data_IF_572920114569
#
_entry.id   IF_572920114569
#
_cell.length_a   1.000
_cell.length_b   1.000
_cell.length_c   1.000
_cell.angle_alpha   90.00
_cell.angle_beta   90.00
_cell.angle_gamma   90.00
#
_symmetry.space_group_name_H-M   'P 1'
#
loop_
_entity.id
_entity.type
_entity.pdbx_description
1 polymer ?
#
# COMPACT_ATOMS: atom_id res chain seq x y z
N UNK A 1 0.03 16.43 37.50
CA UNK A 1 -0.10 16.97 36.41
C UNK A 1 -0.30 15.59 35.73
N UNK A 2 -1.76 15.28 35.80
CA UNK A 2 -1.43 13.77 34.88
C UNK A 2 -2.78 14.11 34.17
N UNK A 3 -3.04 15.18 33.35
CA UNK A 3 -4.56 15.19 32.24
C UNK A 3 -4.02 15.20 30.84
N UNK A 4 -3.16 15.06 30.91
CA UNK A 4 -2.52 15.89 29.32
C UNK A 4 -2.32 14.35 28.29
N UNK A 5 -2.30 12.98 28.67
CA UNK A 5 -1.74 11.96 28.15
C UNK A 5 -3.36 11.22 27.39
N UNK A 6 -4.13 11.44 28.09
CA UNK A 6 -5.31 10.85 28.33
C UNK A 6 -6.49 11.54 27.50
N UNK A 7 -6.03 12.53 26.88
CA UNK A 7 -6.64 13.38 25.75
C UNK A 7 -6.28 13.18 24.70
N UNK A 8 -5.06 13.35 24.47
CA UNK A 8 -4.01 12.93 23.31
C UNK A 8 -4.61 11.44 22.93
N UNK A 9 -4.99 10.44 23.77
CA UNK A 9 -5.07 8.87 23.02
C UNK A 9 -6.45 8.85 23.04
N UNK A 10 -7.15 9.82 23.77
CA UNK A 10 -8.84 9.57 22.81
C UNK A 10 -8.73 10.25 21.46
N UNK A 11 -8.30 11.74 21.28
CA UNK A 11 -8.10 11.96 19.89
C UNK A 11 -7.47 11.19 18.88
N UNK A 12 -6.41 10.46 19.21
CA UNK A 12 -5.68 9.72 18.12
C UNK A 12 -6.81 8.75 17.86
N UNK A 13 -7.20 8.01 18.63
CA UNK A 13 -8.68 6.96 19.04
C UNK A 13 -9.50 7.34 18.00
N UNK A 14 -9.91 8.52 18.24
CA UNK A 14 -11.47 9.60 17.40
C UNK A 14 -10.65 9.14 15.97
N UNK A 15 -9.66 10.13 15.78
CA UNK A 15 -9.40 10.17 14.43
C UNK A 15 -8.94 8.62 13.44
N UNK A 16 -8.61 7.56 14.41
CA UNK A 16 -8.58 6.10 13.73
C UNK A 16 -9.77 5.34 13.39
N UNK A 17 -10.64 6.01 14.65
CA UNK A 17 -12.01 5.58 13.75
C UNK A 17 -12.58 6.08 12.82
N UNK A 18 -12.57 7.61 12.83
CA UNK A 18 -12.66 8.20 11.39
C UNK A 18 -12.52 7.79 10.11
N UNK A 19 -11.06 7.60 10.31
CA UNK A 19 -10.29 6.75 9.00
C UNK A 19 -10.84 5.59 8.55
N UNK A 20 -11.29 4.41 9.91
CA UNK A 20 -11.41 3.22 9.30
C UNK A 20 -13.32 3.15 8.89
N UNK A 21 -13.67 4.64 9.34
CA UNK A 21 -15.59 4.60 8.99
C UNK A 21 -15.58 4.98 7.23
N UNK A 22 -14.50 5.76 6.88
CA UNK A 22 -14.84 6.17 5.20
C UNK A 22 -14.01 5.58 4.33
N UNK A 23 -13.59 4.01 4.63
CA UNK A 23 -12.83 2.89 3.94
C UNK A 23 -14.37 2.31 3.30
N UNK A 24 -13.73 2.58 1.67
CA UNK A 24 -14.68 1.81 0.89
C UNK A 24 -14.86 0.59 1.40
N UNK A 25 -16.47 -0.40 0.88
CA UNK A 25 -16.99 -1.79 1.48
C UNK A 25 -16.13 -2.47 0.84
N UNK A 26 -15.08 -2.43 -0.30
CA UNK A 26 -14.55 -3.54 -1.20
C UNK A 26 -13.36 -2.93 -0.80
N UNK A 27 -12.75 -2.41 0.01
CA UNK A 27 -10.91 -2.42 0.56
C UNK A 27 -11.29 -3.86 1.45
N UNK A 28 -11.16 -5.10 0.42
CA UNK A 28 -10.54 -6.37 0.61
C UNK A 28 -9.56 -7.13 0.62
N UNK A 29 -8.58 -7.25 0.94
CA UNK A 29 -8.01 -7.55 2.30
C UNK A 29 -7.79 -6.29 2.94
N UNK A 30 -7.76 -6.01 3.94
CA UNK A 30 -7.55 -4.45 4.49
C UNK A 30 -6.39 -4.65 5.31
N UNK A 31 -5.33 -3.87 5.13
CA UNK A 31 -3.93 -4.07 6.28
C UNK A 31 -4.04 -3.53 7.54
N UNK A 32 -4.26 -4.31 8.74
CA UNK A 32 -4.05 -4.34 9.70
C UNK A 32 -2.92 -3.27 10.17
N UNK A 33 -2.68 -2.43 11.48
CA UNK A 33 -1.94 -1.83 11.92
C UNK A 33 -0.33 -2.01 12.05
N UNK A 34 -0.04 -3.40 12.45
CA UNK A 34 1.45 -3.81 11.69
C UNK A 34 1.86 -4.29 10.57
N UNK A 35 0.77 -4.49 9.75
CA UNK A 35 0.90 -4.62 8.28
C UNK A 35 0.69 -3.24 7.21
N UNK A 36 -0.03 -2.37 7.69
CA UNK A 36 0.11 -1.15 7.01
C UNK A 36 1.37 -0.09 7.39
N UNK A 37 2.25 -0.32 8.49
CA UNK A 37 3.09 0.19 8.80
C UNK A 37 4.43 -0.39 7.82
N UNK A 38 4.61 -2.05 8.50
CA UNK A 38 5.34 -2.50 6.95
C UNK A 38 5.25 -1.97 5.84
N UNK A 39 4.48 -2.50 5.01
CA UNK A 39 3.89 -1.56 3.60
C UNK A 39 4.12 0.06 3.27
N UNK A 40 3.97 0.75 4.16
CA UNK A 40 4.63 1.97 4.05
C UNK A 40 5.80 2.40 3.96
N UNK A 41 6.89 0.83 4.73
CA UNK A 41 7.95 1.02 5.21
C UNK A 41 8.74 0.60 3.60
N UNK A 42 8.51 0.11 3.24
CA UNK A 42 8.55 -0.83 2.41
C UNK A 42 7.74 0.03 0.89
N UNK A 43 7.01 0.63 0.92
CA UNK A 43 6.64 1.96 -0.26
C UNK A 43 7.65 2.74 -0.25
N UNK A 44 8.18 3.47 1.27
CA UNK A 44 9.15 3.98 1.00
C UNK A 44 10.87 3.69 0.70
N UNK A 45 11.19 2.82 0.99
CA UNK A 45 12.43 2.20 0.31
C UNK A 45 12.42 2.25 -1.16
N UNK A 46 11.10 1.34 -1.43
CA UNK A 46 10.95 1.14 -2.71
C UNK A 46 11.16 2.99 -3.59
N UNK A 47 10.56 3.61 -2.92
CA UNK A 47 10.55 4.96 -3.77
C UNK A 47 12.28 5.88 -3.45
N UNK A 48 12.66 4.84 -2.59
CA UNK A 48 14.30 5.76 -2.87
C UNK A 48 15.23 5.17 -3.98
N UNK A 49 14.08 4.08 -4.48
CA UNK A 49 15.53 2.97 -5.37
C UNK A 49 14.57 3.57 -6.42
N UNK A 50 13.68 4.22 -6.66
CA UNK A 50 12.63 4.29 -8.10
C UNK A 50 12.19 3.19 -8.65
N UNK A 51 12.36 2.06 -7.75
CA UNK A 51 10.91 1.20 -7.96
C UNK A 51 9.25 0.87 -7.73
N UNK A 52 8.96 2.15 -7.56
CA UNK A 52 7.68 2.56 -7.58
C UNK A 52 6.79 3.09 -8.33
N UNK A 53 5.46 2.71 -8.98
CA UNK A 53 4.79 3.23 -10.29
C UNK A 53 3.59 3.82 -8.96
N UNK A 54 2.73 5.23 -9.34
CA UNK A 54 1.90 5.90 -8.75
C UNK A 54 0.60 6.12 -9.47
N UNK A 55 -0.04 5.59 -8.79
CA UNK A 55 -1.58 6.31 -9.64
C UNK A 55 -2.24 5.10 -10.18
N UNK A 56 -3.64 5.26 -10.80
CA UNK A 56 -4.00 4.08 -11.68
C UNK A 56 -3.57 3.70 -12.98
N UNK A 57 -3.48 4.98 -13.54
CA UNK A 57 -2.58 4.98 -14.94
C UNK A 57 -1.56 4.51 -15.34
N UNK A 58 -0.58 4.98 -14.43
CA UNK A 58 0.80 4.24 -14.12
C UNK A 58 1.24 2.72 -13.83
N UNK A 59 -0.15 2.30 -12.42
CA UNK A 59 0.04 1.01 -12.06
C UNK A 59 -0.76 -0.04 -13.24
N UNK A 60 -1.68 0.19 -13.90
CA UNK A 60 -2.76 -0.45 -14.80
C UNK A 60 -1.52 -0.60 -15.91
N UNK A 61 -0.89 0.34 -16.11
CA UNK A 61 -0.05 0.53 -17.33
C UNK A 61 1.34 -0.52 -17.46
N UNK A 62 1.56 -0.71 -16.44
CA UNK A 62 2.86 -1.23 -15.54
C UNK A 62 2.17 -2.99 -15.80
N UNK A 63 1.20 -3.23 -14.93
CA UNK A 63 0.50 -4.20 -15.00
C UNK A 63 0.40 -5.35 -16.56
N UNK A 64 -0.61 -4.29 -17.21
CA UNK A 64 -0.58 -4.34 -18.73
C UNK A 64 1.12 -4.98 -19.32
N UNK A 65 1.78 -4.53 -18.87
CA UNK A 65 3.35 -4.48 -19.38
C UNK A 65 3.95 -5.59 -18.99
N UNK A 66 3.44 -6.46 -17.93
CA UNK A 66 4.06 -7.65 -17.29
C UNK A 66 4.63 -7.75 -16.10
N UNK A 67 4.66 -6.61 -15.72
CA UNK A 67 5.50 -6.15 -14.14
C UNK A 67 5.03 -6.65 -13.22
N UNK A 68 5.76 -7.34 -12.68
CA UNK A 68 5.10 -8.23 -11.43
C UNK A 68 5.48 -6.83 -10.18
N UNK A 69 5.00 -7.16 -8.48
CA UNK A 69 4.80 -6.81 -7.60
C UNK A 69 3.93 -6.85 -6.80
N UNK A 70 3.71 -5.66 -5.81
CA UNK A 70 3.10 -5.56 -4.68
C UNK A 70 2.39 -4.28 -5.25
N UNK A 71 0.70 -4.76 -5.44
CA UNK A 71 -0.05 -3.43 -5.69
C UNK A 71 -0.88 -2.38 -3.97
N UNK A 72 -0.38 -1.64 -3.43
CA UNK A 72 -0.82 -0.98 -2.54
C UNK A 72 -2.08 -0.03 -2.98
N UNK A 73 -3.05 -0.40 -2.55
CA UNK A 73 -5.24 0.31 -2.76
C UNK A 73 -4.99 1.03 -1.55
N UNK A 74 -5.45 2.29 -1.39
CA UNK A 74 -6.29 3.53 -1.00
C UNK A 74 -7.39 3.02 -0.45
N UNK A 75 -8.21 2.35 0.79
CA UNK A 75 -9.02 2.36 1.45
C UNK A 75 -10.39 3.66 1.06
N UNK A 76 -9.56 4.95 1.56
CA UNK A 76 -10.52 5.51 1.44
C UNK A 76 -10.74 6.31 0.50
N UNK A 77 -10.90 6.05 -0.80
CA UNK A 77 -10.94 6.37 -2.01
C UNK A 77 -12.36 6.77 -2.05
N UNK A 78 -12.62 8.31 -2.73
CA UNK A 78 -14.28 8.32 -3.42
C UNK A 78 -14.15 9.39 -4.48
N UNK A 79 -14.50 9.03 -6.14
CA UNK A 79 -15.20 8.03 -5.63
C UNK A 79 -14.67 6.55 -5.56
N UNK A 80 -15.74 5.76 -5.57
CA UNK A 80 -14.73 4.02 -5.77
C UNK A 80 -14.63 3.64 -6.79
N UNK A 81 -15.01 4.05 -7.75
CA UNK A 81 -15.03 3.64 -9.37
C UNK A 81 -13.61 3.89 -9.70
N UNK A 82 -13.05 5.10 -9.21
CA UNK A 82 -11.35 5.08 -9.33
C UNK A 82 -10.78 3.81 -9.29
N UNK A 83 -10.78 3.02 -8.20
CA UNK A 83 -10.26 1.68 -8.08
C UNK A 83 -10.96 0.52 -8.10
N UNK A 84 -11.90 0.68 -8.26
CA UNK A 84 -12.76 -0.93 -8.59
C UNK A 84 -12.11 -1.98 -9.55
N UNK A 85 -11.53 -1.68 -10.53
CA UNK A 85 -10.97 -2.09 -11.72
C UNK A 85 -9.69 -2.30 -10.82
N UNK A 86 -8.72 -1.92 -10.29
CA UNK A 86 -7.52 -2.27 -10.35
C UNK A 86 -7.38 -3.51 -9.83
N UNK A 87 -7.65 -4.14 -8.26
CA UNK A 87 -7.46 -5.83 -7.70
C UNK A 87 -8.05 -6.69 -8.91
N UNK A 88 -8.99 -6.25 -9.58
CA UNK A 88 -8.78 -7.51 -10.54
C UNK A 88 -8.26 -7.63 -11.80
N UNK A 89 -7.33 -6.46 -12.43
CA UNK A 89 -6.55 -6.65 -12.83
C UNK A 89 -5.11 -7.18 -12.17
N UNK A 90 -5.42 -6.95 -10.86
CA UNK A 90 -4.16 -7.37 -9.79
C UNK A 90 -4.56 -9.38 -9.81
N UNK A 91 -5.31 -9.64 -9.54
CA UNK A 91 -5.99 -10.93 -9.76
C UNK A 91 -5.43 -11.72 -11.28
N UNK A 92 -6.28 -10.90 -11.85
CA UNK A 92 -5.67 -11.64 -13.51
C UNK A 92 -4.35 -11.74 -13.72
N UNK A 93 -3.50 -11.12 -13.33
CA UNK A 93 -2.00 -10.89 -13.89
C UNK A 93 -1.21 -11.56 -12.31
N UNK A 94 -1.99 -12.26 -11.26
CA UNK A 94 -1.16 -12.83 -10.20
C UNK A 94 -0.10 -11.64 -9.71
N UNK A 95 -0.81 -10.69 -9.03
CA UNK A 95 -0.13 -9.91 -8.28
C UNK A 95 -0.57 -9.86 -6.94
N UNK A 96 0.26 -10.01 -5.84
CA UNK A 96 -0.59 -9.50 -4.48
C UNK A 96 -0.88 -8.53 -4.49
N UNK A 97 -1.93 -8.03 -3.65
CA UNK A 97 -2.77 -6.73 -3.25
C UNK A 97 -3.15 -6.42 -2.08
N UNK A 98 -2.81 -5.22 -1.49
CA UNK A 98 -3.58 -4.86 -0.23
C UNK A 98 -4.25 -3.28 0.23
N UNK A 99 -5.23 -3.22 0.66
CA UNK A 99 -5.89 -2.13 0.52
C UNK A 99 -4.99 -1.77 1.90
N UNK A 100 -4.78 -0.08 2.55
CA UNK A 100 -4.49 0.53 3.67
C UNK A 100 -5.37 1.75 3.73
N UNK A 101 -5.51 2.17 4.82
CA UNK A 101 -6.26 2.94 5.35
C UNK A 101 -6.74 3.78 4.85
N UNK A 102 -5.60 4.87 4.43
CA UNK A 102 -5.48 6.23 4.24
C UNK A 102 -4.27 6.29 3.01
N UNK A 103 -4.83 7.11 2.25
CA UNK A 103 -4.33 7.73 1.19
C UNK A 103 -3.70 8.71 1.14
N UNK A 104 -3.65 9.58 2.23
CA UNK A 104 -2.97 10.57 2.80
C UNK A 104 -1.47 9.62 3.42
N UNK A 105 -1.46 8.83 3.86
CA UNK A 105 -0.53 8.11 4.31
C UNK A 105 0.47 7.29 3.82
N UNK A 106 -0.26 6.78 2.90
CA UNK A 106 0.33 6.01 1.20
C UNK A 106 0.80 7.03 0.45
N UNK A 107 0.27 8.48 0.46
CA UNK A 107 1.06 9.51 -0.43
C UNK A 107 2.30 9.82 0.19
N UNK A 108 2.31 10.10 1.58
CA UNK A 108 3.63 9.97 2.53
C UNK A 108 4.69 9.16 2.36
N UNK A 109 4.37 7.90 2.45
CA UNK A 109 5.24 6.91 2.08
C UNK A 109 5.92 6.80 0.74
N UNK A 110 4.91 7.30 -0.44
CA UNK A 110 5.57 7.13 -2.03
C UNK A 110 6.08 8.75 -1.94
N UNK A 111 6.34 9.54 -1.49
CA UNK A 111 6.87 10.83 -1.33
C UNK A 111 6.35 11.80 -2.75
N UNK A 112 5.21 11.52 -2.55
CA UNK A 112 4.71 12.58 -3.21
C UNK A 112 3.34 13.78 -2.90
N UNK A 113 3.59 14.88 -3.52
CA UNK A 113 2.90 15.87 -2.58
C UNK A 113 1.18 15.97 -2.92
N UNK A 114 1.07 14.89 -4.44
CA UNK A 114 -0.74 14.88 -4.76
C UNK A 114 -0.80 13.20 -3.94
N UNK A 115 -2.07 13.44 -3.58
CA UNK A 115 -2.92 12.32 -3.03
C UNK A 115 -2.47 11.27 -3.87
N UNK A 116 -2.38 9.89 -3.52
CA UNK A 116 -2.48 8.48 -4.84
C UNK A 116 -3.04 7.48 -4.17
N UNK A 117 -4.11 6.92 -5.17
CA UNK A 117 -5.12 6.25 -4.87
C UNK A 117 -4.57 4.65 -4.62
N UNK A 118 -3.63 4.37 -5.62
CA UNK A 118 -2.86 3.02 -5.76
C UNK A 118 -1.17 3.33 -5.95
N UNK A 119 0.05 2.47 -5.30
CA UNK A 119 0.90 2.61 -5.42
C UNK A 119 1.22 0.59 -6.13
N UNK A 120 2.37 0.83 -7.26
CA UNK A 120 3.22 -0.41 -7.25
C UNK A 120 4.51 -0.56 -7.05
N UNK A 121 4.82 -1.50 -6.24
CA UNK A 121 5.97 -1.73 -5.63
C UNK A 121 6.47 -2.84 -6.65
N UNK A 122 7.64 -2.67 -7.34
CA UNK A 122 8.52 -3.14 -8.29
C UNK A 122 9.61 -3.86 -7.36
N UNK A 123 9.97 -4.90 -7.70
CA UNK A 123 11.19 -5.48 -6.66
C UNK A 123 12.24 -5.55 -7.25
N UNK A 124 12.36 -4.63 -8.75
CA UNK A 124 13.10 -4.36 -9.40
C UNK A 124 13.05 -2.83 -10.17
N UNK A 125 14.30 -1.69 -10.42
CA UNK A 125 13.76 -0.98 -11.22
C UNK A 125 13.37 -1.04 -12.58
N UNK A 126 12.66 0.28 -12.67
CA UNK A 126 12.05 -0.33 -14.26
C UNK A 126 13.51 0.37 -15.30
N UNK A 127 14.38 1.59 -14.83
CA UNK A 127 15.61 2.02 -15.56
C UNK A 127 16.89 1.70 -14.71
N UNK A 128 18.03 0.89 -14.47
CA UNK A 128 18.76 1.07 -13.97
C UNK A 128 19.44 -0.61 -13.38
N UNK A 129 20.31 -0.50 -12.35
CA UNK A 129 20.42 -1.40 -11.44
C UNK A 129 20.66 -0.84 -9.85
N UNK A 130 19.72 -1.97 -9.32
CA UNK A 130 20.02 -1.53 -7.79
C UNK A 130 21.40 -2.02 -7.45
N UNK A 131 21.82 -1.91 -6.31
CA UNK A 131 22.63 -2.70 -5.40
C UNK A 131 22.57 -4.20 -5.11
N UNK A 132 23.23 -5.32 -5.40
CA UNK A 132 22.73 -6.48 -5.10
C UNK A 132 22.12 -6.33 -3.60
N UNK A 133 22.78 -5.64 -2.63
CA UNK A 133 22.70 -5.21 -0.93
C UNK A 133 21.07 -4.94 -0.60
N UNK A 134 21.03 -3.83 -1.67
CA UNK A 134 20.05 -3.03 -1.70
C UNK A 134 18.63 -3.79 -2.24
N UNK A 135 19.01 -4.35 -3.48
CA UNK A 135 18.02 -5.55 -3.85
C UNK A 135 17.51 -6.57 -3.13
N UNK A 136 18.47 -6.97 -2.24
CA UNK A 136 18.03 -8.14 -1.42
C UNK A 136 16.89 -7.55 -0.54
N UNK A 137 17.62 -6.92 0.02
CA UNK A 137 17.04 -6.00 1.59
C UNK A 137 15.47 -5.65 1.39
N UNK A 138 15.09 -5.20 -0.41
CA UNK A 138 14.23 -4.55 -0.51
C UNK A 138 12.85 -6.42 -1.36
N UNK A 139 13.92 -7.20 -1.85
CA UNK A 139 12.88 -8.33 -1.59
C UNK A 139 12.66 -9.18 -0.52
N UNK A 140 13.68 -9.03 0.60
CA UNK A 140 13.16 -9.51 1.69
C UNK A 140 12.14 -8.88 2.59
N UNK A 141 12.09 -7.82 2.52
CA UNK A 141 10.90 -7.03 3.05
C UNK A 141 9.40 -6.72 2.03
N UNK A 142 9.46 -6.99 1.17
CA UNK A 142 8.79 -7.56 0.02
C UNK A 142 8.16 -9.01 0.39
N UNK A 143 8.86 -10.08 0.30
CA UNK A 143 8.43 -11.42 0.53
C UNK A 143 7.84 -11.00 1.69
N UNK A 144 8.26 -10.41 2.76
CA UNK A 144 7.69 -10.78 4.18
C UNK A 144 6.03 -10.23 4.32
N UNK A 145 6.13 -8.97 3.05
CA UNK A 145 4.70 -8.42 3.73
C UNK A 145 3.91 -9.47 2.89
N UNK A 146 4.41 -9.51 1.21
CA UNK A 146 3.17 -10.39 1.21
C UNK A 146 3.19 -12.01 1.48
N UNK A 147 3.99 -12.11 2.39
CA UNK A 147 3.59 -13.40 3.31
C UNK A 147 2.25 -13.05 4.23
N UNK A 148 2.54 -11.76 4.94
CA UNK A 148 1.41 -11.47 5.54
C UNK A 148 0.51 -10.79 5.34
N UNK A 149 -0.14 -10.15 3.52
CA UNK A 149 -0.90 -10.36 2.86
C UNK A 149 -1.35 -11.62 2.35
N UNK A 150 -1.00 -12.55 1.93
CA UNK A 150 -1.53 -13.94 1.92
C UNK A 150 -2.21 -14.97 3.16
N UNK A 151 -1.46 -14.77 4.25
CA UNK A 151 -2.33 -14.82 5.50
C UNK A 151 -3.35 -14.18 6.19
N UNK A 152 -3.10 -12.76 5.51
CA UNK A 152 -4.52 -11.92 5.22
C UNK A 152 -5.59 -12.12 4.66
N UNK A 153 -5.43 -12.44 3.59
CA UNK A 153 -6.34 -12.88 2.50
C UNK A 153 -6.82 -14.65 2.83
N UNK A 154 -5.75 -15.47 3.31
CA UNK A 154 -6.52 -16.37 3.38
C UNK A 154 -7.43 -16.64 4.69
N UNK A 155 -7.30 -15.70 5.79
CA UNK A 155 -8.05 -15.30 6.78
C UNK A 155 -9.18 -14.89 6.92
N UNK A 156 -9.60 -14.40 5.55
CA UNK A 156 -11.09 -13.73 5.29
C UNK A 156 -11.68 -14.65 3.94
N UNK A 157 -11.74 -15.66 3.37
CA UNK A 157 -12.05 -16.35 2.60
C UNK A 157 -11.88 -18.24 3.30
#
# INVERSE_FOLDING_TARGET
>A
MGGSDSEVEKTAQKEERKKLMAIAPIAKPLAGKKLSKRTFKLVRRATEHKCLKRGVKEVVKSIRRGHKGLCVIAGNISPIDVITHVPLLCEEADIPYIYVPSKEDLASAGATKRPTCCVLVLTKPTKGELGQEDQEKLKEEYDQVVSEIHETTSSLF
#
